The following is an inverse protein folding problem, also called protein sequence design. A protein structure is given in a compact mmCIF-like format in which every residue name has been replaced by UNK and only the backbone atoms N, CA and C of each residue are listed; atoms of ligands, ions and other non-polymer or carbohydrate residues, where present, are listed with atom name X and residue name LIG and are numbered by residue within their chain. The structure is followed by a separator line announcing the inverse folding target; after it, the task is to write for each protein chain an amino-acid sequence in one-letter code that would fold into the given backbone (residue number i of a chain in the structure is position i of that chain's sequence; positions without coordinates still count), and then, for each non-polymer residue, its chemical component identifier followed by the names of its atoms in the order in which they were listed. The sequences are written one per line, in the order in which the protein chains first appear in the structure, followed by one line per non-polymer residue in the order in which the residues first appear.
data_IF_722457240305
#
_entry.id   IF_722457240305
#
_cell.length_a   1.000
_cell.length_b   1.000
_cell.length_c   1.000
_cell.angle_alpha   90.00
_cell.angle_beta   90.00
_cell.angle_gamma   90.00
#
_symmetry.space_group_name_H-M   'P 1'
#
loop_
_entity.id
_entity.type
_entity.pdbx_description
1 polymer ?
#
# COMPACT_ATOMS: atom_id res chain seq x y z
N UNK A 1 7.59 -3.17 -47.25
CA UNK A 1 7.07 -3.98 -46.15
C UNK A 1 7.31 -4.13 -45.28
N UNK A 2 6.85 -3.69 -43.89
CA UNK A 2 6.41 -3.44 -42.75
C UNK A 2 7.54 -2.61 -41.96
N UNK A 3 7.33 -1.37 -41.61
CA UNK A 3 7.80 -1.01 -40.67
C UNK A 3 7.18 -1.89 -38.81
N UNK A 4 8.15 -1.83 -38.44
CA UNK A 4 8.27 -2.89 -37.42
C UNK A 4 8.04 -1.21 -36.55
N UNK A 5 6.98 -0.31 -35.83
CA UNK A 5 7.34 0.35 -34.98
C UNK A 5 7.40 -0.73 -33.65
N UNK A 6 8.71 -0.84 -33.04
CA UNK A 6 8.99 -1.86 -31.43
C UNK A 6 8.64 -0.14 -30.54
N UNK A 7 6.71 -0.41 -30.75
CA UNK A 7 6.45 0.05 -29.38
C UNK A 7 6.54 0.01 -28.51
N UNK A 8 7.77 -0.07 -27.73
CA UNK A 8 8.09 -0.90 -26.35
C UNK A 8 6.96 -0.01 -25.36
N UNK A 9 6.07 -0.04 -25.63
CA UNK A 9 5.01 0.12 -24.49
C UNK A 9 5.24 0.08 -23.31
N UNK A 10 6.16 1.01 -22.60
CA UNK A 10 6.92 0.30 -21.33
C UNK A 10 5.70 0.15 -20.74
N UNK A 11 5.41 -0.69 -20.19
CA UNK A 11 4.40 -1.92 -19.51
C UNK A 11 5.01 -1.22 -17.67
N UNK A 12 4.28 -0.31 -17.37
CA UNK A 12 3.98 0.74 -16.24
C UNK A 12 3.85 -0.58 -14.87
N UNK A 13 4.56 -0.29 -14.13
CA UNK A 13 5.46 -1.25 -13.41
C UNK A 13 3.42 -1.41 -12.42
N UNK A 14 3.34 -2.65 -12.10
CA UNK A 14 2.31 -2.95 -11.21
C UNK A 14 2.16 -2.80 -10.03
N UNK A 15 3.21 -1.89 -9.28
CA UNK A 15 3.90 -0.89 -8.27
C UNK A 15 3.24 -0.32 -7.76
N UNK A 16 1.61 0.19 -6.74
CA UNK A 16 1.69 1.35 -6.44
C UNK A 16 1.36 1.46 -5.33
N UNK A 17 1.47 2.87 -4.48
CA UNK A 17 1.39 3.35 -2.96
C UNK A 17 0.12 3.14 -2.17
N UNK A 18 -0.29 2.23 -0.95
CA UNK A 18 -1.29 1.79 -0.85
C UNK A 18 -1.01 2.01 0.70
N UNK A 19 -1.77 2.62 1.64
CA UNK A 19 -1.58 2.87 3.34
C UNK A 19 -2.61 1.92 3.82
N UNK A 20 -1.62 1.02 4.48
CA UNK A 20 -2.17 0.25 5.58
C UNK A 20 -2.17 0.63 6.80
N UNK A 21 -3.74 -0.04 6.82
CA UNK A 21 -4.55 0.57 8.37
C UNK A 21 -4.32 -0.67 9.43
N UNK A 22 -3.82 -0.34 10.51
CA UNK A 22 -3.61 -1.38 11.65
C UNK A 22 -4.68 -0.84 12.97
N UNK A 23 -6.03 -1.19 12.67
CA UNK A 23 -6.82 -0.56 14.26
C UNK A 23 -6.19 -1.37 15.44
N UNK A 24 -6.99 -0.64 16.30
CA UNK A 24 -5.82 -0.91 17.57
C UNK A 24 -4.95 -1.49 18.13
N UNK A 25 -3.73 -0.96 16.86
CA UNK A 25 -2.61 -1.30 17.42
C UNK A 25 -1.84 -0.77 18.37
N UNK A 26 -1.49 -1.74 19.84
CA UNK A 26 -0.66 -0.77 21.07
C UNK A 26 -0.02 0.37 20.48
N UNK A 27 -0.07 1.72 21.23
CA UNK A 27 0.61 2.92 21.32
C UNK A 27 2.18 2.62 21.26
N UNK A 28 2.50 1.25 22.19
CA UNK A 28 4.02 1.15 22.49
C UNK A 28 4.15 0.71 21.24
N UNK A 29 3.55 0.21 20.16
CA UNK A 29 4.14 -0.34 18.69
C UNK A 29 4.10 0.33 17.66
N UNK A 30 3.90 1.92 17.75
CA UNK A 30 3.78 2.95 17.11
C UNK A 30 5.51 3.52 16.58
N UNK A 31 6.48 2.99 16.77
CA UNK A 31 8.06 3.17 16.48
C UNK A 31 8.02 2.92 15.28
N UNK A 32 8.82 3.77 14.56
CA UNK A 32 8.81 3.76 13.29
C UNK A 32 9.85 2.70 13.08
N UNK A 33 10.34 1.66 13.25
CA UNK A 33 11.40 0.71 13.21
C UNK A 33 9.82 -0.65 12.97
N UNK A 34 9.12 -0.73 14.03
CA UNK A 34 8.28 -1.70 14.53
C UNK A 34 7.01 -1.54 13.03
N UNK A 35 6.52 -0.17 12.60
CA UNK A 35 5.83 -0.24 11.91
C UNK A 35 6.30 0.28 10.12
N UNK A 36 7.72 0.24 9.79
CA UNK A 36 7.96 0.07 8.71
C UNK A 36 8.49 -1.68 9.04
N UNK A 37 8.28 -2.30 9.34
CA UNK A 37 8.60 -4.03 9.79
C UNK A 37 7.33 -4.61 10.03
N UNK A 38 5.98 -3.75 9.73
CA UNK A 38 5.16 -4.41 9.50
C UNK A 38 3.85 -3.92 7.99
N UNK A 39 4.64 -2.83 7.61
CA UNK A 39 4.67 -2.44 6.60
C UNK A 39 5.24 -3.17 5.06
N UNK A 40 6.47 -4.06 5.54
CA UNK A 40 7.30 -4.97 4.82
C UNK A 40 6.86 -6.02 4.70
N UNK A 41 5.53 -6.41 5.23
CA UNK A 41 4.94 -7.44 5.37
C UNK A 41 4.51 -7.56 3.72
N UNK A 42 3.92 -6.32 3.57
CA UNK A 42 2.80 -5.83 2.29
C UNK A 42 3.61 -5.78 0.93
N UNK A 43 4.84 -4.60 1.60
CA UNK A 43 5.77 -4.29 0.36
C UNK A 43 6.72 -3.21 0.66
N UNK A 44 7.10 -2.37 0.25
CA UNK A 44 8.45 -1.70 0.21
C UNK A 44 7.68 -0.37 1.07
N UNK A 45 7.96 -0.63 2.84
CA UNK A 45 7.65 0.73 3.39
C UNK A 45 7.91 1.92 2.70
N UNK A 46 7.16 2.95 2.24
CA UNK A 46 7.82 4.24 1.94
C UNK A 46 7.52 5.97 3.11
N UNK A 47 6.49 5.75 4.26
CA UNK A 47 6.44 6.40 5.54
C UNK A 47 5.38 5.85 6.26
N UNK A 48 5.41 6.49 7.33
CA UNK A 48 4.50 6.39 8.27
C UNK A 48 3.21 7.76 8.21
N UNK A 49 2.18 7.21 8.67
CA UNK A 49 1.04 8.39 8.64
C UNK A 49 1.34 9.45 9.63
N UNK A 50 0.76 10.98 9.43
CA UNK A 50 1.29 12.11 9.92
C UNK A 50 0.21 11.62 11.32
N UNK A 51 -0.30 11.35 11.27
CA UNK A 51 -1.64 11.08 12.49
C UNK A 51 -0.72 9.73 13.16
N UNK A 52 -0.36 9.02 12.76
CA UNK A 52 0.32 8.23 13.37
C UNK A 52 1.72 8.07 14.23
N UNK A 53 2.42 9.36 13.14
CA UNK A 53 3.94 9.38 13.66
C UNK A 53 3.89 10.73 14.73
N UNK A 54 2.89 11.44 14.80
CA UNK A 54 2.37 12.35 16.25
C UNK A 54 1.53 11.64 17.35
N UNK A 55 1.06 10.65 16.77
CA UNK A 55 0.04 9.69 18.26
C UNK A 55 -1.24 10.41 18.11
N UNK A 56 -1.52 11.32 17.21
CA UNK A 56 -2.75 11.80 16.99
C UNK A 56 -4.18 11.13 16.75
N UNK A 57 -3.86 10.01 16.41
CA UNK A 57 -4.57 9.09 16.16
C UNK A 57 -4.49 7.34 16.58
N UNK A 58 -4.76 6.84 17.92
CA UNK A 58 -4.16 6.15 18.57
C UNK A 58 -4.97 4.69 18.31
N UNK A 59 -6.03 5.01 17.63
CA UNK A 59 -7.10 3.78 17.68
C UNK A 59 -6.52 3.18 16.25
N UNK A 60 -6.06 4.20 15.23
CA UNK A 60 -6.03 3.33 14.33
C UNK A 60 -4.04 3.74 13.68
N UNK A 61 -2.87 2.78 13.87
CA UNK A 61 -2.00 2.80 13.13
C UNK A 61 -2.32 2.78 11.62
N UNK A 62 -0.92 3.44 10.74
CA UNK A 62 -0.83 3.77 9.34
C UNK A 62 0.20 3.63 8.75
N UNK A 63 0.50 2.70 8.40
CA UNK A 63 1.98 3.26 7.25
C UNK A 63 1.50 2.58 5.52
N UNK A 64 2.04 3.76 4.79
CA UNK A 64 2.34 3.79 3.27
C UNK A 64 3.28 2.81 2.83
N UNK A 65 2.94 1.87 2.01
CA UNK A 65 3.62 1.29 1.55
C UNK A 65 3.77 0.87 -0.37
N UNK A 66 4.78 0.71 -0.63
CA UNK A 66 4.49 0.27 -2.50
C UNK A 66 4.03 -0.99 -2.67
N UNK A 67 2.61 -1.61 -3.10
CA UNK A 67 2.95 -3.02 -3.27
C UNK A 67 2.35 -3.35 -4.50
N UNK A 68 2.59 -4.64 -5.12
CA UNK A 68 2.60 -4.66 -6.25
C UNK A 68 1.16 -5.61 -6.44
N UNK A 69 0.38 -5.01 -6.72
CA UNK A 69 -1.23 -5.18 -7.44
C UNK A 69 -1.44 -6.36 -7.76
N UNK A 70 -0.18 -7.46 -8.18
CA UNK A 70 -0.63 -8.51 -9.00
C UNK A 70 -0.53 -9.98 -7.53
N UNK A 71 -0.34 -9.52 -6.97
CA UNK A 71 -0.40 -10.31 -5.56
C UNK A 71 -1.30 -10.62 -4.48
N UNK A 72 -1.59 -11.07 -3.87
CA UNK A 72 -2.59 -11.19 -2.79
C UNK A 72 -1.98 -10.98 -1.47
N UNK A 73 -2.92 -10.53 -0.38
CA UNK A 73 -1.82 -10.48 0.99
C UNK A 73 -3.10 -10.25 1.92
N UNK A 74 -2.53 -10.75 2.97
CA UNK A 74 -3.20 -11.25 3.88
C UNK A 74 -4.21 -10.23 4.56
N UNK A 75 -5.55 -10.23 5.09
CA UNK A 75 -5.86 -9.13 6.27
C UNK A 75 -6.05 -9.03 7.43
N UNK A 76 -5.07 -10.47 8.02
CA UNK A 76 -4.50 -10.42 9.20
C UNK A 76 -2.78 -10.82 9.60
N UNK A 77 -2.06 -10.14 10.89
CA UNK A 77 -1.05 -10.56 10.86
C UNK A 77 -0.48 -11.14 12.37
N UNK A 78 0.04 -12.20 12.68
CA UNK A 78 0.55 -12.31 13.37
C UNK A 78 1.21 -11.44 14.67
N UNK A 79 1.30 -10.77 15.96
CA UNK A 79 2.30 -10.12 15.98
C UNK A 79 2.91 -10.91 17.79
N UNK A 80 3.80 -10.96 18.08
CA UNK A 80 4.52 -11.55 18.99
C UNK A 80 5.10 -12.59 19.07
N UNK A 81 5.34 -13.47 20.32
CA UNK A 81 5.73 -15.16 20.21
C UNK A 81 4.74 -15.94 20.29
N UNK A 82 4.98 -17.04 20.06
CA UNK A 82 4.09 -18.19 19.56
C UNK A 82 2.74 -18.05 20.93
N UNK A 83 3.25 -18.08 22.53
CA UNK A 83 2.95 -18.19 23.26
C UNK A 83 2.75 -17.23 23.48
N UNK A 84 2.93 -15.62 23.43
CA UNK A 84 2.14 -14.00 23.80
C UNK A 84 1.68 -13.42 22.74
N UNK A 85 1.94 -14.08 21.58
CA UNK A 85 1.25 -12.56 20.64
C UNK A 85 -0.14 -12.61 20.17
N UNK A 86 -0.93 -11.99 19.36
CA UNK A 86 -1.98 -11.59 19.10
C UNK A 86 -2.38 -11.31 17.47
N UNK A 87 -3.37 -11.98 17.05
CA UNK A 87 -3.79 -11.55 15.70
C UNK A 87 -3.94 -10.26 15.71
N UNK A 88 -3.72 -9.46 14.62
CA UNK A 88 -4.01 -7.41 14.64
C UNK A 88 -4.31 -8.20 12.81
N UNK A 89 -5.30 -7.31 12.99
CA UNK A 89 -6.71 -6.96 11.54
C UNK A 89 -5.48 -6.06 11.03
N UNK A 90 -5.29 -6.08 9.74
CA UNK A 90 -5.15 -5.45 8.68
C UNK A 90 -6.39 -4.61 7.48
N UNK A 91 -6.33 -3.37 7.46
CA UNK A 91 -6.86 -2.53 6.20
C UNK A 91 -6.23 -2.07 5.87
N UNK A 92 -6.37 -2.92 3.85
CA UNK A 92 -5.84 -2.18 2.92
C UNK A 92 -6.98 -1.08 2.38
N UNK A 93 -6.30 0.58 2.68
CA UNK A 93 -7.22 1.06 1.85
C UNK A 93 -7.61 0.84 0.56
N UNK A 94 -8.73 0.79 0.35
CA UNK A 94 -9.71 -0.07 -0.92
C UNK A 94 -8.48 0.89 -2.34
N UNK A 95 -8.69 -0.28 -3.03
CA UNK A 95 -7.76 -0.19 -4.28
C UNK A 95 -9.60 0.36 -5.01
N UNK A 96 -9.08 1.01 -5.56
CA UNK A 96 -10.35 2.02 -6.61
C UNK A 96 -11.17 0.82 -7.21
N UNK A 97 -11.99 0.62 -7.45
CA UNK A 97 -12.90 -0.55 -8.02
C UNK A 97 -12.45 -0.95 -9.44
N UNK A 98 -11.17 0.34 -10.54
CA UNK A 98 -10.83 -0.09 -11.09
C UNK A 98 -9.64 -1.52 -11.27
N UNK A 99 -9.37 -1.93 -9.99
CA UNK A 99 -8.12 -3.31 -10.06
C UNK A 99 -8.86 -4.28 -9.98
N UNK A 100 -10.11 -4.04 -9.83
CA UNK A 100 -10.70 -6.06 -10.33
C UNK A 100 -11.50 -5.66 -11.89
N UNK A 101 -11.61 -4.74 -12.31
CA UNK A 101 -11.11 -4.25 -13.62
C UNK A 101 -10.51 -4.68 -14.39
N UNK A 102 -8.94 -4.03 -14.25
CA UNK A 102 -7.79 -4.48 -14.80
C UNK A 102 -7.89 -5.82 -14.95
N UNK A 103 -8.36 -6.84 -13.53
CA UNK A 103 -8.26 -8.31 -13.75
C UNK A 103 -9.00 -8.84 -14.63
N UNK A 104 -10.35 -8.27 -14.89
CA UNK A 104 -11.49 -9.29 -15.63
C UNK A 104 -11.04 -8.79 -17.28
N UNK A 105 -10.90 -7.45 -17.57
CA UNK A 105 -10.66 -6.50 -18.74
C UNK A 105 -10.08 -6.62 -19.27
N UNK A 106 -8.27 -6.97 -18.81
CA UNK A 106 -6.99 -6.74 -19.65
C UNK A 106 -6.98 -5.49 -20.43
N UNK A 107 -7.77 -4.30 -19.69
CA UNK A 107 -7.55 -2.54 -20.08
C UNK A 107 -5.56 -2.52 -19.54
N UNK A 108 -5.33 -2.04 -20.24
CA UNK A 108 -4.02 -1.25 -20.04
C UNK A 108 -3.34 -0.60 -19.10
N UNK A 109 -2.70 -1.28 -17.92
CA UNK A 109 -2.05 -0.96 -16.92
C UNK A 109 -1.67 0.59 -16.57
N UNK A 110 -1.20 0.99 -17.53
CA UNK A 110 -0.58 2.18 -17.73
C UNK A 110 -1.46 3.53 -16.97
N UNK A 111 -2.58 3.75 -17.35
CA UNK A 111 -3.44 4.78 -16.87
C UNK A 111 -4.15 5.05 -15.80
N UNK A 112 -4.22 3.71 -15.04
CA UNK A 112 -4.72 3.35 -13.69
C UNK A 112 -3.55 3.88 -12.57
N UNK A 113 -2.18 2.91 -12.82
CA UNK A 113 -0.94 3.14 -12.20
C UNK A 113 -0.69 4.61 -12.31
N UNK A 114 -0.46 5.74 -13.18
CA UNK A 114 -0.87 6.85 -13.37
C UNK A 114 -1.31 7.93 -12.36
N UNK A 115 -2.66 7.23 -12.56
CA UNK A 115 -3.96 8.05 -11.63
C UNK A 115 -3.25 7.90 -10.03
N UNK A 116 -2.95 6.62 -9.78
CA UNK A 116 -2.09 6.50 -8.31
C UNK A 116 -1.03 7.21 -7.98
N UNK A 117 -0.22 7.45 -8.97
CA UNK A 117 0.96 8.08 -8.89
C UNK A 117 1.02 9.92 -8.85
N UNK A 118 0.06 10.19 -9.45
CA UNK A 118 -0.41 11.41 -8.98
C UNK A 118 -1.27 11.86 -7.68
N UNK A 119 -2.14 10.92 -7.55
CA UNK A 119 -2.71 10.79 -6.18
C UNK A 119 -1.72 10.63 -5.08
N UNK A 120 -0.53 10.44 -4.88
CA UNK A 120 0.25 9.51 -4.27
C UNK A 120 1.50 11.36 -4.01
N UNK A 121 1.37 11.49 -5.54
CA UNK A 121 2.68 12.74 -5.88
C UNK A 121 1.61 13.99 -4.76
N UNK A 122 0.33 14.10 -5.02
CA UNK A 122 -0.40 15.14 -4.62
C UNK A 122 -0.63 15.11 -2.81
N UNK A 123 -0.72 13.67 -2.64
CA UNK A 123 -0.53 13.34 -0.98
C UNK A 123 0.88 13.56 -0.69
N UNK A 124 2.00 14.09 -1.09
CA UNK A 124 3.46 13.53 -0.74
C UNK A 124 3.32 15.27 -0.84
N UNK A 125 3.06 16.01 -1.49
CA UNK A 125 3.01 18.11 -1.69
C UNK A 125 2.06 18.22 -0.60
N UNK A 126 1.14 17.45 0.23
CA UNK A 126 0.05 17.75 0.96
C UNK A 126 -0.66 18.69 0.10
N UNK A 127 -0.67 18.76 -1.11
CA UNK A 127 -2.07 19.61 -1.73
C UNK A 127 -3.77 19.36 -1.67
N UNK A 128 -3.74 18.20 -0.95
CA UNK A 128 -4.62 17.37 -0.31
C UNK A 128 -5.13 17.49 0.68
#
# INVERSE_FOLDING_TARGET
MKCSPSLDVGVESPVIPILVSFPQLHPHLYTPRILHGLGAIFGKPLKIDVATSVGSRPSMARVLAEFDITKSYPNQVWLGSESLGYVQDVILDEFPPFVHLVRVLGIWLGDVVLLFRLTYLMQLLNLL
#
